data_IF_538403547337
#
_entry.id   IF_538403547337
#
_cell.length_a   1.000
_cell.length_b   1.000
_cell.length_c   1.000
_cell.angle_alpha   90.00
_cell.angle_beta   90.00
_cell.angle_gamma   90.00
#
_symmetry.space_group_name_H-M   'P 1'
#
loop_
_entity.id
_entity.type
_entity.pdbx_description
1 polymer ?
#
# COMPACT_ATOMS: atom_id res chain seq x y z
N UNK A 1 -8.93 0.68 18.33
CA UNK A 1 -9.05 0.29 19.16
C UNK A 1 -7.66 -0.92 18.97
N UNK A 2 -6.98 -0.77 20.14
CA UNK A 2 -5.62 -1.65 20.16
C UNK A 2 -6.13 -2.43 21.34
N UNK A 3 -6.37 -3.67 21.47
CA UNK A 3 -6.63 -4.71 22.67
C UNK A 3 -7.16 -6.03 22.56
N UNK A 4 -7.51 -6.23 21.00
CA UNK A 4 -8.07 -7.38 20.55
C UNK A 4 -7.09 -8.88 20.19
N UNK A 5 -7.06 -9.84 20.36
CA UNK A 5 -5.93 -11.00 19.88
C UNK A 5 -5.89 -10.50 18.51
N UNK A 6 -5.17 -10.31 17.82
CA UNK A 6 -5.09 -10.41 16.25
C UNK A 6 -4.88 -11.67 15.74
N UNK A 7 -5.38 -12.11 15.00
CA UNK A 7 -4.73 -13.82 14.54
C UNK A 7 -4.18 -13.52 13.35
N UNK A 8 -3.99 -12.45 12.29
CA UNK A 8 -3.39 -11.70 11.20
C UNK A 8 -3.53 -10.28 11.62
N UNK A 9 -1.99 -9.68 11.49
CA UNK A 9 -1.33 -8.66 11.69
C UNK A 9 -1.07 -7.91 9.90
N UNK A 10 -1.25 -7.19 9.61
CA UNK A 10 -0.73 -6.58 7.95
C UNK A 10 -0.05 -5.49 8.50
N UNK A 11 1.46 -5.68 7.96
CA UNK A 11 2.30 -3.90 8.21
C UNK A 11 2.48 -3.55 7.14
N UNK A 12 2.10 -2.03 6.35
CA UNK A 12 2.37 -1.32 5.52
C UNK A 12 3.20 -0.41 5.35
N UNK A 13 4.77 -0.74 5.10
CA UNK A 13 6.20 -0.19 5.39
C UNK A 13 6.64 0.55 4.41
N UNK A 14 7.20 2.09 4.63
CA UNK A 14 7.41 3.16 3.64
C UNK A 14 8.99 3.33 3.62
N UNK A 15 9.90 3.29 2.48
CA UNK A 15 11.65 3.62 2.56
C UNK A 15 11.46 4.63 2.40
N UNK A 16 11.24 5.88 2.50
CA UNK A 16 11.63 7.11 1.68
C UNK A 16 12.98 7.84 2.56
N UNK A 17 13.60 7.17 3.48
CA UNK A 17 15.09 7.37 4.15
C UNK A 17 15.38 5.98 4.93
N UNK A 18 16.62 5.84 5.74
CA UNK A 18 17.48 4.71 6.30
C UNK A 18 16.43 5.31 7.41
N UNK A 19 15.90 6.27 7.97
CA UNK A 19 15.10 6.79 9.40
C UNK A 19 13.91 5.72 9.15
N UNK A 20 13.30 6.19 8.19
CA UNK A 20 11.93 5.54 7.59
C UNK A 20 12.13 4.17 7.67
N UNK A 21 13.20 3.24 7.43
CA UNK A 21 13.86 1.73 7.82
C UNK A 21 13.74 1.23 9.13
N UNK A 22 14.10 2.20 10.23
CA UNK A 22 14.29 1.63 11.31
C UNK A 22 12.83 2.16 11.53
N UNK A 23 12.55 2.86 11.75
CA UNK A 23 10.83 3.00 11.91
C UNK A 23 10.33 1.58 11.69
N UNK A 24 10.06 1.45 10.91
CA UNK A 24 9.48 -0.01 10.03
C UNK A 24 10.07 -0.76 10.90
N UNK A 25 11.21 -1.02 11.02
CA UNK A 25 11.72 -2.36 12.06
C UNK A 25 11.34 -2.55 13.12
N UNK A 26 11.21 -1.28 14.12
CA UNK A 26 10.78 -0.92 15.48
C UNK A 26 8.66 -1.46 15.51
N UNK A 27 8.44 -0.83 14.42
CA UNK A 27 7.03 -1.46 14.41
C UNK A 27 6.92 -2.57 13.98
N UNK A 28 7.56 -3.18 13.72
CA UNK A 28 7.36 -4.38 13.34
C UNK A 28 7.75 -5.43 14.33
N UNK A 29 8.54 -5.23 15.11
CA UNK A 29 9.02 -5.70 16.40
C UNK A 29 7.67 -5.52 17.39
N UNK A 30 7.75 -4.43 17.65
CA UNK A 30 6.42 -3.67 18.76
C UNK A 30 5.30 -4.51 18.30
N UNK A 31 4.85 -4.46 16.83
CA UNK A 31 3.31 -5.57 16.93
C UNK A 31 3.51 -7.13 16.77
N UNK A 32 4.96 -7.60 16.60
CA UNK A 32 5.09 -9.14 17.04
C UNK A 32 4.98 -9.29 18.45
N UNK A 33 5.78 -8.20 18.70
CA UNK A 33 5.72 -8.49 20.41
C UNK A 33 4.59 -8.12 21.44
N UNK A 34 3.56 -7.09 20.77
CA UNK A 34 1.89 -7.02 21.34
C UNK A 34 1.20 -7.99 20.54
N UNK A 35 1.29 -9.04 19.41
CA UNK A 35 0.65 -10.28 19.42
C UNK A 35 1.28 -11.23 19.04
N UNK A 36 2.00 -12.02 20.42
CA UNK A 36 2.30 -13.31 19.95
C UNK A 36 2.03 -14.53 19.50
N UNK A 37 2.44 -15.00 18.29
CA UNK A 37 1.29 -16.15 17.59
C UNK A 37 0.37 -15.67 16.52
N UNK A 38 0.08 -13.94 16.26
CA UNK A 38 -0.15 -13.87 15.18
C UNK A 38 1.10 -14.16 13.87
N UNK A 39 -0.03 -14.52 12.81
CA UNK A 39 0.50 -14.65 11.40
C UNK A 39 1.08 -12.77 10.86
N UNK A 40 1.91 -12.63 10.84
CA UNK A 40 3.04 -11.59 10.35
C UNK A 40 2.92 -11.05 8.91
N UNK A 41 2.18 -10.51 8.29
CA UNK A 41 2.61 -10.20 6.77
C UNK A 41 3.06 -8.62 6.54
N UNK A 42 4.50 -8.36 6.01
CA UNK A 42 4.74 -7.17 5.65
C UNK A 42 4.86 -6.61 4.01
N UNK A 43 4.27 -5.82 4.13
CA UNK A 43 4.32 -5.15 2.62
C UNK A 43 4.70 -3.54 2.22
N UNK A 44 4.36 -3.08 0.87
CA UNK A 44 5.40 -1.32 1.09
C UNK A 44 5.96 -1.47 0.66
N UNK A 45 7.08 -0.32 0.62
CA UNK A 45 7.84 0.21 -0.55
C UNK A 45 9.37 -0.56 0.48
N UNK A 46 9.50 -0.28 2.10
CA UNK A 46 10.11 -1.54 2.35
C UNK A 46 10.44 -2.57 2.34
N UNK A 47 9.57 -3.80 2.49
CA UNK A 47 9.26 -4.59 1.62
C UNK A 47 9.57 -4.86 0.45
N UNK A 48 8.84 -3.97 -0.54
CA UNK A 48 9.99 -3.84 -2.16
C UNK A 48 10.77 -4.24 -2.28
N UNK A 49 11.78 -3.17 -1.31
CA UNK A 49 13.63 -2.66 -1.76
C UNK A 49 14.68 -3.39 -1.59
N UNK A 50 13.82 -4.20 0.41
CA UNK A 50 14.44 -4.68 1.23
C UNK A 50 14.05 -6.26 1.45
N UNK A 51 13.64 -7.09 0.73
CA UNK A 51 12.65 -8.20 1.17
C UNK A 51 13.72 -9.32 1.81
N UNK A 52 14.88 -9.37 1.45
CA UNK A 52 15.36 -10.26 2.60
C UNK A 52 15.69 -9.94 3.88
N UNK A 53 16.09 -8.25 3.93
CA UNK A 53 16.18 -7.78 5.38
C UNK A 53 15.01 -7.97 6.30
N UNK A 54 13.56 -7.97 5.42
CA UNK A 54 12.58 -8.25 6.17
C UNK A 54 12.41 -9.35 6.59
N UNK A 55 12.06 -10.27 5.78
CA UNK A 55 11.85 -11.92 5.69
C UNK A 55 13.35 -12.35 6.94
N UNK A 56 13.95 -11.92 7.77
CA UNK A 56 15.24 -11.85 8.59
C UNK A 56 14.37 -11.49 9.80
N UNK A 57 13.32 -10.96 10.07
CA UNK A 57 13.22 -10.35 10.61
C UNK A 57 11.92 -11.18 11.80
N UNK A 58 12.90 -11.64 12.94
CA UNK A 58 12.05 -13.33 13.99
C UNK A 58 10.91 -12.37 13.94
N UNK A 59 9.61 -13.32 13.55
CA UNK A 59 8.32 -12.75 13.73
C UNK A 59 7.36 -12.52 12.82
N UNK A 60 8.30 -12.30 11.58
CA UNK A 60 7.72 -12.05 10.19
C UNK A 60 6.87 -13.39 9.64
N UNK A 61 6.60 -13.58 9.12
CA UNK A 61 6.33 -14.68 8.35
C UNK A 61 6.32 -14.88 6.79
N UNK A 62 5.43 -13.56 6.26
CA UNK A 62 5.32 -13.05 5.00
C UNK A 62 5.85 -11.72 4.60
N UNK A 63 6.30 -11.70 3.52
CA UNK A 63 7.07 -10.42 2.58
C UNK A 63 6.61 -10.13 1.35
N UNK A 64 5.73 -9.49 1.40
CA UNK A 64 4.86 -9.00 0.37
C UNK A 64 5.45 -7.74 -0.80
N UNK A 65 6.24 -7.79 -1.76
CA UNK A 65 6.61 -7.00 -2.66
C UNK A 65 4.82 -6.39 -3.11
N UNK A 66 5.15 -5.02 -3.96
CA UNK A 66 4.13 -4.00 -4.77
C UNK A 66 3.16 -5.00 -5.27
N UNK A 67 3.42 -5.66 -6.21
CA UNK A 67 2.37 -6.23 -6.99
C UNK A 67 1.67 -7.29 -6.28
N UNK A 68 2.47 -7.82 -5.60
CA UNK A 68 1.60 -9.54 -4.56
C UNK A 68 0.65 -8.85 -3.70
N UNK A 69 0.82 -7.73 -3.22
CA UNK A 69 -0.23 -6.89 -2.30
C UNK A 69 -1.35 -6.55 -2.33
N UNK A 70 -1.52 -6.97 -3.80
CA UNK A 70 -3.01 -6.45 -4.19
C UNK A 70 -3.73 -7.99 -4.38
N UNK A 71 -2.80 -8.89 -4.26
CA UNK A 71 -3.70 -10.68 -3.60
C UNK A 71 -3.60 -11.12 -2.75
N UNK A 72 -3.33 -10.13 -1.66
CA UNK A 72 -2.80 -10.93 -0.13
C UNK A 72 -3.42 -12.01 0.16
N UNK A 73 -4.56 -12.40 0.07
CA UNK A 73 -5.12 -13.70 0.60
C UNK A 73 -4.41 -14.55 -0.26
N UNK A 74 -3.80 -14.73 -1.20
CA UNK A 74 -3.54 -16.05 -1.98
C UNK A 74 -1.90 -16.32 -1.17
N UNK A 75 -1.72 -15.62 -0.65
CA UNK A 75 -0.17 -15.37 0.42
C UNK A 75 -0.53 -16.04 1.39
N UNK A 76 -1.36 -16.13 2.26
CA UNK A 76 -1.67 -16.25 3.67
C UNK A 76 -1.76 -17.73 3.77
N UNK A 77 -1.58 -18.71 2.27
CA UNK A 77 -1.65 -20.37 3.01
C UNK A 77 -2.25 -20.77 4.16
N UNK A 78 -1.87 -21.82 4.79
CA UNK A 78 -2.55 -22.36 6.00
C UNK A 78 -2.52 -21.59 7.70
N UNK A 79 -1.89 -20.07 7.02
CA UNK A 79 -1.52 -19.24 8.49
C UNK A 79 0.02 -20.03 9.40
N UNK A 80 0.77 -20.86 8.92
CA UNK A 80 1.64 -21.85 9.58
C UNK A 80 2.30 -20.76 9.94
N UNK A 81 3.17 -20.45 10.82
CA UNK A 81 4.58 -19.64 11.51
C UNK A 81 5.58 -20.27 11.16
N UNK A 82 6.52 -19.73 10.16
CA UNK A 82 7.76 -20.28 10.30
C UNK A 82 8.90 -19.61 10.88
N UNK A 83 10.07 -20.19 10.79
CA UNK A 83 10.92 -19.43 11.80
C UNK A 83 11.52 -18.57 10.91
N UNK A 84 12.01 -18.47 9.66
CA UNK A 84 12.52 -17.48 8.90
C UNK A 84 10.73 -16.71 7.61
N UNK A 85 10.68 -16.01 7.87
CA UNK A 85 9.55 -15.65 6.55
C UNK A 85 10.19 -15.51 4.92
N UNK A 86 9.18 -15.85 4.35
CA UNK A 86 8.82 -16.15 3.41
C UNK A 86 8.82 -14.52 2.30
N UNK A 87 9.31 -14.45 1.22
CA UNK A 87 9.58 -13.05 0.17
C UNK A 87 8.93 -13.47 -0.64
N UNK A 88 8.04 -12.90 -1.16
CA UNK A 88 7.23 -12.69 -2.51
C UNK A 88 7.52 -11.37 -3.59
N UNK A 89 8.02 -11.04 -4.03
CA UNK A 89 8.41 -10.12 -4.67
C UNK A 89 8.68 -10.13 -6.23
N UNK A 90 7.91 -9.62 -6.85
CA UNK A 90 8.37 -9.00 -8.66
C UNK A 90 9.34 -8.12 -8.67
N UNK A 91 10.61 -8.32 -9.39
CA UNK A 91 11.65 -6.80 -9.48
C UNK A 91 10.91 -5.73 -10.06
N UNK A 92 10.97 -4.83 -9.97
CA UNK A 92 10.59 -3.45 -9.79
C UNK A 92 10.35 -2.81 -11.63
N UNK A 93 11.21 -3.41 -12.29
CA UNK A 93 11.08 -2.99 -13.17
C UNK A 93 10.20 -3.96 -14.68
N UNK A 94 9.91 -5.40 -13.73
CA UNK A 94 8.93 -5.85 -14.48
C UNK A 94 7.52 -5.89 -13.83
N UNK A 95 7.22 -5.25 -12.50
CA UNK A 95 5.52 -4.11 -12.19
C UNK A 95 4.51 -3.82 -13.04
N UNK A 96 3.75 -4.52 -13.32
CA UNK A 96 3.03 -4.11 -14.73
C UNK A 96 1.60 -3.67 -14.04
N UNK A 97 1.08 -4.19 -12.62
CA UNK A 97 -0.44 -3.94 -12.72
C UNK A 97 -0.61 -3.02 -11.93
N UNK A 98 -1.46 -2.06 -12.09
CA UNK A 98 -1.94 -1.02 -11.32
C UNK A 98 -3.43 -1.46 -10.76
N UNK A 99 -3.34 -1.16 -9.08
CA UNK A 99 -4.51 -1.49 -8.39
C UNK A 99 -5.09 -0.08 -7.83
N UNK A 100 -6.19 0.16 -8.40
CA UNK A 100 -6.67 1.33 -8.01
C UNK A 100 -7.69 1.02 -6.51
N UNK A 101 -7.38 2.02 -6.20
CA UNK A 101 -8.20 2.14 -5.01
C UNK A 101 -8.63 3.21 -4.41
N UNK A 102 -9.81 3.39 -3.50
CA UNK A 102 -10.11 4.64 -2.53
C UNK A 102 -10.10 4.41 -0.90
N UNK A 103 -9.91 5.91 -0.63
CA UNK A 103 -10.03 5.67 0.84
C UNK A 103 -11.44 5.78 1.30
N UNK A 104 -12.04 4.96 2.11
CA UNK A 104 -13.48 4.83 2.87
C UNK A 104 -13.08 4.55 4.06
N UNK A 105 -14.03 5.43 4.74
CA UNK A 105 -14.52 5.71 6.48
C UNK A 105 -15.64 6.64 6.42
N UNK A 106 -15.32 6.79 7.85
CA UNK A 106 -15.88 8.48 8.11
C UNK A 106 -15.21 9.58 8.03
N UNK A 107 -14.85 9.88 6.89
CA UNK A 107 -14.20 11.39 6.45
C UNK A 107 -15.00 12.03 5.29
N UNK A 108 -14.98 13.11 5.33
CA UNK A 108 -15.59 13.67 4.16
C UNK A 108 -14.89 13.92 2.99
N UNK A 109 -13.14 13.67 3.34
CA UNK A 109 -12.90 13.48 2.43
C UNK A 109 -12.19 12.27 1.63
N UNK A 110 -12.50 11.80 0.86
CA UNK A 110 -12.07 10.42 0.22
C UNK A 110 -10.97 10.65 -0.83
N UNK A 111 -9.67 9.91 -0.74
CA UNK A 111 -8.63 9.99 -1.53
C UNK A 111 -8.72 8.91 -2.40
N UNK A 112 -8.85 9.32 -3.96
CA UNK A 112 -8.61 8.37 -5.24
C UNK A 112 -7.17 8.52 -5.79
N UNK A 113 -6.31 6.80 -5.56
CA UNK A 113 -5.40 6.59 -5.94
C UNK A 113 -5.52 6.39 -7.86
N UNK A 114 -5.16 7.66 -8.54
CA UNK A 114 -5.04 7.95 -9.95
C UNK A 114 -3.70 7.10 -10.73
N UNK A 115 -2.92 7.53 -10.43
CA UNK A 115 -1.13 6.46 -10.24
C UNK A 115 -0.52 5.88 -9.39
N UNK A 116 0.35 5.24 -10.12
CA UNK A 116 1.42 4.19 -9.55
C UNK A 116 2.81 4.08 -9.86
N UNK A 117 3.95 4.23 -8.98
CA UNK A 117 5.09 4.56 -9.72
C UNK A 117 5.85 5.92 -10.12
N UNK A 118 6.46 6.25 -10.67
CA UNK A 118 7.06 7.40 -11.23
C UNK A 118 8.27 7.43 -12.57
N UNK A 119 8.07 7.57 -13.54
CA UNK A 119 9.11 7.99 -14.59
C UNK A 119 10.13 8.72 -14.39
N UNK A 120 10.19 10.00 -13.41
CA UNK A 120 11.33 11.50 -13.16
C UNK A 120 12.51 10.56 -13.12
N UNK A 121 12.44 9.56 -12.36
CA UNK A 121 13.64 8.77 -11.49
C UNK A 121 14.83 10.03 -10.83
N UNK A 122 13.88 11.24 -10.12
CA UNK A 122 15.27 11.96 -9.48
C UNK A 122 15.89 11.22 -8.63
N UNK A 123 17.20 12.27 -8.31
CA UNK A 123 18.11 11.31 -7.60
C UNK A 123 17.99 11.20 -5.95
N UNK A 124 17.20 11.80 -5.68
CA UNK A 124 16.97 11.75 -4.05
C UNK A 124 15.52 10.89 -3.77
N UNK A 125 15.16 10.52 -5.12
CA UNK A 125 13.23 9.81 -4.50
C UNK A 125 13.86 8.05 -4.80
N UNK A 126 13.34 7.77 -4.11
CA UNK A 126 13.02 6.05 -3.98
C UNK A 126 12.10 5.72 -4.61
N UNK A 127 10.89 5.75 -5.28
CA UNK A 127 9.70 5.94 -5.58
C UNK A 127 9.74 4.62 -6.84
N UNK A 128 10.23 5.37 -7.78
CA UNK A 128 10.31 4.38 -9.16
C UNK A 128 11.28 3.01 -8.65
N UNK A 129 12.06 3.12 -7.79
CA UNK A 129 12.81 2.18 -7.40
C UNK A 129 12.05 0.69 -6.51
N UNK A 130 10.87 1.61 -5.60
CA UNK A 130 10.16 0.57 -4.93
C UNK A 130 8.94 0.70 -5.94
N UNK A 131 8.41 1.01 -6.83
CA UNK A 131 7.11 1.06 -7.20
C UNK A 131 7.06 0.73 -8.57
N UNK A 132 8.30 1.04 -8.81
CA UNK A 132 8.82 1.03 -10.76
C UNK A 132 8.02 1.92 -11.30
N UNK A 133 7.63 2.08 -13.09
CA UNK A 133 7.08 2.57 -13.71
C UNK A 133 6.12 3.27 -13.56
N UNK A 134 5.48 5.15 -13.73
CA UNK A 134 4.13 5.28 -13.90
C UNK A 134 3.25 4.49 -14.68
N UNK A 135 2.30 3.85 -13.81
CA UNK A 135 1.02 3.13 -14.36
C UNK A 135 -0.55 3.77 -13.72
N UNK A 136 -1.43 3.94 -14.49
CA UNK A 136 -2.83 3.99 -14.03
C UNK A 136 -3.66 3.19 -14.47
N UNK A 137 -4.94 3.43 -14.03
CA UNK A 137 -5.71 2.67 -14.37
C UNK A 137 -6.37 3.40 -15.51
N UNK A 138 -7.45 2.65 -16.13
CA UNK A 138 -8.48 2.90 -17.06
C UNK A 138 -9.40 4.42 -16.29
N UNK A 139 -9.76 5.32 -17.56
CA UNK A 139 -10.45 6.37 -17.12
C UNK A 139 -12.08 5.76 -16.55
N UNK A 140 -12.45 4.65 -17.00
CA UNK A 140 -14.04 3.80 -17.02
C UNK A 140 -13.93 3.69 -15.39
N UNK A 141 -12.76 2.84 -15.07
CA UNK A 141 -12.37 2.25 -13.59
C UNK A 141 -12.26 3.40 -12.88
N UNK A 142 -11.49 4.85 -12.94
CA UNK A 142 -11.79 5.85 -12.12
C UNK A 142 -12.82 6.56 -11.80
N UNK A 143 -13.60 6.69 -13.04
CA UNK A 143 -14.92 6.84 -12.88
C UNK A 143 -16.12 6.74 -12.10
N UNK A 144 -15.88 5.17 -12.35
CA UNK A 144 -16.93 4.05 -11.42
C UNK A 144 -16.29 4.54 -10.10
N UNK A 145 -15.09 4.43 -9.58
CA UNK A 145 -14.25 4.28 -8.41
C UNK A 145 -14.72 5.89 -7.97
N UNK A 146 -15.13 7.13 -8.55
CA UNK A 146 -15.29 8.09 -8.33
C UNK A 146 -16.94 8.13 -7.96
N UNK A 147 -17.75 7.57 -8.57
CA UNK A 147 -18.82 7.25 -8.63
C UNK A 147 -19.22 6.66 -7.35
N UNK A 148 -18.85 5.25 -6.65
CA UNK A 148 -18.76 4.49 -6.05
C UNK A 148 -18.87 5.61 -4.45
N UNK A 149 -17.16 6.45 -4.67
CA UNK A 149 -17.03 6.98 -3.31
C UNK A 149 -18.44 8.35 -3.17
N UNK A 150 -18.90 8.95 -4.28
CA UNK A 150 -20.13 9.74 -4.53
C UNK A 150 -21.29 9.27 -3.79
N UNK A 151 -21.72 8.44 -4.39
CA UNK A 151 -22.78 7.52 -3.65
C UNK A 151 -22.65 6.84 -2.08
N UNK A 152 -21.39 6.65 -1.59
CA UNK A 152 -21.17 6.33 -0.32
C UNK A 152 -21.18 7.70 0.60
N UNK A 153 -21.27 8.67 0.21
CA UNK A 153 -21.13 9.80 0.88
C UNK A 153 -20.47 11.21 0.74
N UNK A 154 -19.09 10.39 -0.14
CA UNK A 154 -18.52 11.52 -0.25
C UNK A 154 -18.67 13.07 -0.52
N UNK A 155 -17.85 14.41 -0.02
CA UNK A 155 -18.12 15.55 -0.36
C UNK A 155 -17.14 16.10 -1.17
N UNK A 156 -15.71 15.26 -0.69
CA UNK A 156 -14.62 16.00 -1.36
C UNK A 156 -14.10 15.00 -1.91
N UNK A 157 -13.60 14.53 -3.31
CA UNK A 157 -12.81 13.49 -3.98
C UNK A 157 -11.07 14.67 -4.32
N UNK A 158 -10.49 13.62 -3.48
CA UNK A 158 -9.07 14.29 -3.98
C UNK A 158 -7.92 13.27 -4.64
N UNK A 159 -7.93 13.13 -5.38
CA UNK A 159 -6.56 12.81 -6.53
C UNK A 159 -5.52 12.25 -5.68
N UNK A 160 -5.24 11.25 -5.38
CA UNK A 160 -3.72 10.83 -5.07
C UNK A 160 -2.53 9.85 -6.23
N UNK A 161 -1.50 10.72 -6.80
CA UNK A 161 -0.80 9.81 -7.64
C UNK A 161 0.53 10.10 -6.70
N UNK A 162 1.70 9.86 -6.87
CA UNK A 162 2.87 9.75 -6.57
C UNK A 162 4.08 10.71 -6.95
N UNK A 163 3.48 11.61 -7.57
CA UNK A 163 3.95 12.94 -8.00
C UNK A 163 3.47 14.02 -7.76
N UNK A 164 2.26 13.85 -7.34
CA UNK A 164 1.51 15.04 -6.89
C UNK A 164 1.90 15.54 -5.77
N UNK A 165 2.21 16.41 -5.25
CA UNK A 165 2.36 17.44 -4.21
C UNK A 165 1.34 18.52 -4.14
N UNK A 166 0.75 18.64 -5.61
CA UNK A 166 -0.33 19.47 -5.28
C UNK A 166 -1.96 18.44 -5.74
N UNK A 167 -2.52 18.30 -4.38
CA UNK A 167 -3.85 18.18 -4.68
C UNK A 167 -4.97 19.14 -5.42
N UNK A 168 -5.38 18.76 -6.51
CA UNK A 168 -6.52 19.28 -7.57
C UNK A 168 -7.40 18.19 -6.18
N UNK A 169 -8.42 19.56 -5.68
CA UNK A 169 -9.81 19.32 -5.21
C UNK A 169 -10.71 19.33 -6.02
N UNK A 170 -11.69 18.18 -6.35
CA UNK A 170 -12.70 18.23 -6.96
C UNK A 170 -13.96 18.44 -5.98
N UNK A 171 -14.48 19.35 -5.98
CA UNK A 171 -16.21 19.35 -5.10
C UNK A 171 -17.36 18.27 -5.86
N UNK A 172 -17.69 17.75 -5.30
CA UNK A 172 -19.07 17.08 -6.52
C UNK A 172 -20.31 18.01 -6.46
N UNK A 173 -20.42 18.57 -7.24
CA UNK A 173 -21.16 19.07 -7.55
C UNK A 173 -22.60 18.03 -7.57
N UNK A 174 -23.56 18.06 -8.94
CA UNK A 174 -24.56 17.00 -8.90
C UNK A 174 -24.06 16.29 -10.01
N UNK A 175 -24.04 15.21 -10.32
CA UNK A 175 -22.99 14.21 -11.29
C UNK A 175 -23.36 14.66 -13.11
N UNK A 176 -23.79 15.85 -13.31
CA UNK A 176 -24.00 16.44 -14.35
C UNK A 176 -22.66 17.33 -14.26
N UNK A 177 -21.99 17.52 -13.46
CA UNK A 177 -20.54 18.27 -13.46
C UNK A 177 -19.18 17.58 -13.66
N UNK A 178 -19.51 16.18 -14.10
CA UNK A 178 -18.64 14.72 -14.69
C UNK A 178 -18.54 14.80 -15.96
N UNK A 179 -18.58 15.53 -16.62
CA UNK A 179 -19.00 15.61 -18.44
C UNK A 179 -17.80 16.12 -18.67
#
# INVERSE_FOLDING_TARGET
MIGEKADICVVNTCSVTEMADKKCRQAIHRLVKQHPGAFVVVTGCYAQLKPGDVAQIKGVDVVLGAEQKSDLLRYLGNLQKHEEGEAFTTATKDIRSFSPSCSRGDRTRFFLKVQDGCDYFCSYCTIPFARGRSRNGTIASMVEQAGQAAAEGGKELRERDTNSIISSVSRFGSMEDIR
#
